data_IF_774324194888
#
_entry.id   IF_774324194888
#
_cell.length_a   1.000
_cell.length_b   1.000
_cell.length_c   1.000
_cell.angle_alpha   90.00
_cell.angle_beta   90.00
_cell.angle_gamma   90.00
#
_symmetry.space_group_name_H-M   'P 1'
#
loop_
_entity.id
_entity.type
_entity.pdbx_description
1 polymer ?
#
# COMPACT_ATOMS: atom_id res chain seq x y z
N UNK A 1 -18.83 10.76 -3.27
CA UNK A 1 -18.15 10.03 -4.60
C UNK A 1 -16.91 9.00 -4.22
N UNK A 2 -16.87 7.90 -4.69
CA UNK A 2 -15.72 7.08 -4.12
C UNK A 2 -14.42 7.58 -4.38
N UNK A 3 -13.52 7.53 -3.30
CA UNK A 3 -12.18 7.61 -3.54
C UNK A 3 -11.65 7.42 -4.74
N UNK A 4 -10.79 8.56 -5.28
CA UNK A 4 -9.93 8.53 -6.29
C UNK A 4 -8.59 9.14 -6.58
N UNK A 5 -7.77 8.34 -7.18
CA UNK A 5 -6.06 8.82 -7.44
C UNK A 5 -5.84 9.22 -8.39
N UNK A 6 -5.15 10.28 -9.12
CA UNK A 6 -5.00 10.63 -10.41
C UNK A 6 -3.33 11.39 -10.37
N UNK A 7 -2.99 10.79 -10.92
CA UNK A 7 -1.29 12.07 -11.28
C UNK A 7 -1.03 12.29 -12.87
N UNK A 8 -0.65 13.37 -13.08
CA UNK A 8 -0.10 14.11 -14.39
C UNK A 8 0.77 14.75 -14.66
N UNK A 9 2.05 13.61 -15.39
CA UNK A 9 3.36 14.36 -15.90
C UNK A 9 3.93 14.57 -14.60
N UNK A 10 4.07 13.30 -13.86
CA UNK A 10 5.06 13.20 -13.11
C UNK A 10 6.25 13.00 -13.18
N UNK A 11 7.21 13.97 -12.88
CA UNK A 11 8.86 14.02 -13.03
C UNK A 11 9.45 13.75 -12.11
N UNK A 12 10.45 13.47 -11.81
CA UNK A 12 11.72 13.03 -10.77
C UNK A 12 13.11 12.87 -11.15
N UNK A 13 14.23 13.44 -10.80
CA UNK A 13 15.66 13.38 -11.24
C UNK A 13 16.04 13.01 -9.79
N UNK A 14 17.37 12.06 -9.98
CA UNK A 14 18.01 12.15 -8.82
C UNK A 14 19.33 12.78 -9.14
N UNK A 15 19.87 13.93 -9.23
CA UNK A 15 21.24 15.02 -9.81
C UNK A 15 20.93 14.89 -11.17
N UNK A 16 21.42 14.05 -12.08
CA UNK A 16 21.31 14.17 -13.50
C UNK A 16 20.47 13.14 -13.82
N UNK A 17 20.54 12.06 -13.25
CA UNK A 17 19.43 11.03 -13.79
C UNK A 17 18.09 11.06 -13.65
N UNK A 18 17.29 11.07 -14.91
CA UNK A 18 16.16 11.64 -14.93
C UNK A 18 15.39 9.86 -14.48
N UNK A 19 14.63 9.96 -13.31
CA UNK A 19 14.09 8.54 -12.63
C UNK A 19 12.83 8.55 -13.11
N UNK A 20 11.65 9.41 -13.03
CA UNK A 20 10.58 9.55 -14.02
C UNK A 20 10.34 10.78 -14.96
N UNK A 21 9.75 10.32 -16.13
CA UNK A 21 10.05 10.96 -17.31
C UNK A 21 8.92 11.56 -17.64
N UNK A 22 7.66 12.12 -16.85
CA UNK A 22 6.47 12.57 -17.14
C UNK A 22 5.19 11.82 -17.36
N UNK A 23 5.63 10.64 -16.37
CA UNK A 23 4.01 9.84 -15.92
C UNK A 23 2.94 10.19 -15.41
N UNK A 24 1.79 9.88 -16.15
CA UNK A 24 0.36 9.87 -16.38
C UNK A 24 -0.26 8.46 -15.57
N UNK A 25 -1.50 8.49 -14.92
CA UNK A 25 -2.37 7.78 -14.55
C UNK A 25 -3.39 7.97 -13.88
N UNK A 26 -4.54 6.95 -13.73
CA UNK A 26 -5.84 7.31 -12.65
C UNK A 26 -6.41 6.29 -12.46
N UNK A 27 -6.80 5.82 -11.26
CA UNK A 27 -7.03 4.62 -10.72
C UNK A 27 -8.77 5.20 -9.61
N UNK A 28 -9.71 4.36 -9.74
CA UNK A 28 -10.95 4.85 -9.08
C UNK A 28 -11.06 3.54 -7.91
N UNK A 29 -11.99 3.73 -7.04
CA UNK A 29 -12.05 2.82 -6.15
C UNK A 29 -12.89 1.70 -6.70
N UNK A 30 -12.35 0.26 -5.76
CA UNK A 30 -12.21 -1.21 -6.30
C UNK A 30 -11.37 -1.66 -7.25
N UNK A 31 -10.53 -0.19 -7.59
CA UNK A 31 -9.74 -0.78 -8.62
C UNK A 31 -8.02 -1.07 -8.60
N UNK A 32 -7.50 -1.47 -8.98
CA UNK A 32 -5.85 -1.77 -9.05
C UNK A 32 -5.41 -1.00 -10.60
N UNK A 33 -4.60 0.04 -10.28
CA UNK A 33 -3.56 0.50 -11.02
C UNK A 33 -2.21 -0.56 -10.84
N UNK A 34 -1.79 -1.22 -12.16
CA UNK A 34 -0.59 -1.94 -11.79
C UNK A 34 0.70 -1.08 -12.59
N UNK A 35 1.86 -1.30 -11.91
CA UNK A 35 2.84 -0.40 -12.53
C UNK A 35 3.96 -1.63 -12.81
N UNK A 36 4.68 -1.74 -13.87
CA UNK A 36 5.28 -3.13 -14.29
C UNK A 36 6.78 -1.72 -15.13
N UNK A 37 7.91 -2.84 -15.16
CA UNK A 37 8.97 -2.02 -15.30
C UNK A 37 10.00 -3.04 -15.14
N UNK A 38 11.17 -2.84 -15.28
CA UNK A 38 12.16 -3.41 -15.31
C UNK A 38 12.94 -2.44 -13.74
N UNK A 39 13.83 -3.60 -13.15
CA UNK A 39 14.26 -3.22 -12.00
C UNK A 39 15.23 -1.78 -12.20
N UNK A 40 14.70 -0.66 -11.11
CA UNK A 40 15.86 0.67 -11.42
C UNK A 40 15.06 1.58 -12.64
N UNK A 41 13.33 1.38 -12.96
CA UNK A 41 12.79 1.38 -13.83
C UNK A 41 12.25 3.06 -13.08
N UNK A 42 11.94 3.52 -12.04
CA UNK A 42 11.45 4.17 -11.09
C UNK A 42 10.13 3.48 -10.48
N UNK A 43 10.03 2.50 -10.43
CA UNK A 43 8.46 2.31 -9.41
C UNK A 43 8.41 2.32 -8.51
N UNK A 44 9.73 2.41 -7.44
CA UNK A 44 9.47 2.95 -6.03
C UNK A 44 9.38 4.26 -5.85
N UNK A 45 10.19 4.63 -6.58
CA UNK A 45 9.82 6.19 -6.73
C UNK A 45 8.71 7.15 -7.37
N UNK A 46 8.11 6.46 -7.87
CA UNK A 46 6.53 6.42 -8.37
C UNK A 46 5.64 6.30 -6.71
N UNK A 47 5.70 5.51 -6.65
CA UNK A 47 4.48 5.33 -5.28
C UNK A 47 5.51 5.72 -4.10
N UNK A 48 6.69 6.32 -3.91
CA UNK A 48 7.12 7.35 -2.78
C UNK A 48 6.40 8.73 -3.22
N UNK A 49 6.57 8.83 -4.58
CA UNK A 49 5.19 10.41 -4.92
C UNK A 49 4.01 10.29 -4.71
N UNK A 50 3.27 9.38 -4.82
CA UNK A 50 2.07 9.28 -4.47
C UNK A 50 2.20 8.93 -3.06
N UNK A 51 3.21 8.59 -2.06
CA UNK A 51 2.84 8.56 -0.68
C UNK A 51 2.80 9.87 -0.34
N UNK A 52 3.46 10.78 -0.95
CA UNK A 52 3.81 12.51 -0.46
C UNK A 52 4.79 11.95 -0.06
N UNK A 53 6.00 10.74 -0.12
CA UNK A 53 7.27 10.70 0.83
C UNK A 53 8.49 11.46 0.26
N UNK A 54 8.08 11.40 -1.37
CA UNK A 54 8.77 12.29 -1.93
C UNK A 54 8.41 13.25 -2.78
N UNK A 55 8.80 14.63 -2.70
CA UNK A 55 8.55 15.65 -3.81
C UNK A 55 8.58 15.58 -5.07
N UNK A 56 7.97 15.09 -6.30
CA UNK A 56 8.04 15.36 -7.71
C UNK A 56 8.65 16.61 -8.02
N UNK A 57 9.42 16.81 -8.76
CA UNK A 57 9.96 17.89 -9.59
C UNK A 57 9.23 18.94 -10.38
N UNK A 58 8.08 18.22 -11.11
CA UNK A 58 7.11 18.87 -11.54
C UNK A 58 5.83 17.72 -11.77
N UNK A 59 4.50 17.75 -12.17
CA UNK A 59 3.40 17.37 -12.48
C UNK A 59 2.59 17.08 -11.21
N UNK A 60 1.35 17.31 -11.11
CA UNK A 60 0.29 16.98 -10.11
C UNK A 60 0.04 15.54 -9.70
N UNK A 61 -0.07 15.64 -8.54
CA UNK A 61 -0.84 13.97 -7.96
C UNK A 61 -1.85 14.72 -6.66
N UNK A 62 -3.42 13.96 -7.53
CA UNK A 62 -4.61 14.49 -6.81
C UNK A 62 -5.04 13.06 -6.23
N UNK A 63 -5.25 13.55 -4.39
CA UNK A 63 -6.00 12.23 -4.04
C UNK A 63 -7.73 12.42 -4.22
N UNK A 64 -8.39 12.31 -4.00
CA UNK A 64 -10.20 12.34 -3.91
C UNK A 64 -10.97 11.85 -2.46
N UNK A 65 -11.25 11.93 -2.02
CA UNK A 65 -12.37 10.85 -0.92
C UNK A 65 -13.72 11.99 -0.78
N UNK A 66 -15.00 11.25 -1.19
CA UNK A 66 -16.33 12.04 -1.45
C UNK A 66 -16.01 12.90 -2.22
N UNK A 67 -15.25 13.45 -3.24
CA UNK A 67 -15.43 14.40 -3.67
C UNK A 67 -14.20 15.53 -3.81
N UNK A 68 -14.08 15.28 -2.40
CA UNK A 68 -12.98 16.71 -1.85
C UNK A 68 -11.77 15.87 -2.09
N UNK A 69 -10.92 17.26 -2.67
CA UNK A 69 -9.48 17.04 -2.79
C UNK A 69 -8.60 16.45 -1.62
N UNK A 70 -7.63 16.28 -1.23
CA UNK A 70 -7.16 15.63 -0.16
C UNK A 70 -5.41 16.43 -0.14
N UNK A 71 -5.43 17.02 0.99
CA UNK A 71 -4.00 17.72 0.94
C UNK A 71 -2.81 16.80 0.97
N UNK A 72 -1.25 16.52 1.29
CA UNK A 72 -0.58 16.12 1.28
C UNK A 72 -0.22 15.31 2.86
N UNK A 73 -0.98 16.11 3.68
CA UNK A 73 -0.75 15.33 4.87
C UNK A 73 -2.05 14.69 5.21
N UNK A 74 -3.61 14.69 5.22
CA UNK A 74 -4.51 14.31 5.12
C UNK A 74 -4.57 13.08 4.12
N UNK A 75 -4.00 13.01 3.01
CA UNK A 75 -3.51 11.84 2.12
C UNK A 75 -2.50 10.93 2.89
N UNK A 76 -1.46 11.26 3.37
CA UNK A 76 -0.61 10.17 4.14
C UNK A 76 -1.43 9.38 5.37
N UNK A 77 -2.20 9.73 5.65
CA UNK A 77 -3.34 9.29 6.61
C UNK A 77 -3.97 8.02 6.32
N UNK A 78 -4.23 8.16 5.12
CA UNK A 78 -5.23 7.12 4.27
C UNK A 78 -4.50 6.53 3.24
N UNK A 79 -2.87 6.74 3.44
CA UNK A 79 -2.50 5.33 2.47
C UNK A 79 -1.58 4.40 3.44
N UNK A 80 -2.21 3.07 2.84
CA UNK A 80 -0.92 2.04 3.89
C UNK A 80 0.50 1.83 2.32
N UNK A 81 0.87 1.67 3.05
CA UNK A 81 2.61 1.53 1.84
C UNK A 81 3.01 0.46 2.59
N UNK A 82 3.10 -0.82 1.24
CA UNK A 82 4.32 -2.31 1.63
C UNK A 82 5.16 -1.62 0.62
N UNK A 83 6.29 -1.49 1.34
CA UNK A 83 7.64 -1.03 0.75
C UNK A 83 9.09 -1.94 1.39
N UNK A 84 9.81 -2.57 0.32
CA UNK A 84 10.84 -3.44 1.08
C UNK A 84 11.92 -2.75 1.99
N UNK A 85 12.14 -1.43 2.14
CA UNK A 85 12.60 -1.27 2.89
C UNK A 85 12.05 -0.18 4.34
N UNK A 86 10.62 -0.62 4.38
CA UNK A 86 9.91 -1.03 5.48
C UNK A 86 10.67 -1.60 6.57
N UNK A 87 11.17 -0.91 7.75
CA UNK A 87 11.87 -1.88 9.11
C UNK A 87 11.17 -1.52 10.51
N UNK A 88 11.40 -2.95 10.92
CA UNK A 88 10.47 -2.97 12.10
C UNK A 88 11.77 -2.76 13.43
N UNK A 89 11.15 -2.85 14.59
CA UNK A 89 11.95 -2.61 15.74
C UNK A 89 12.75 -4.24 15.77
N UNK A 90 13.69 -4.43 15.33
CA UNK A 90 14.26 -6.07 15.27
C UNK A 90 14.07 -6.74 16.78
N UNK A 91 14.27 -5.69 18.20
CA UNK A 91 14.29 -6.07 19.55
C UNK A 91 12.78 -6.56 19.82
N UNK A 92 11.64 -5.84 18.95
CA UNK A 92 9.89 -6.16 19.43
C UNK A 92 10.01 -7.33 18.67
N UNK A 93 8.76 -8.12 19.40
CA UNK A 93 8.04 -9.19 18.84
C UNK A 93 7.23 -8.14 17.46
N UNK A 94 6.34 -9.02 16.94
CA UNK A 94 5.92 -9.18 15.81
C UNK A 94 4.17 -8.11 16.52
N UNK A 95 3.98 -8.61 17.91
CA UNK A 95 2.74 -8.07 18.31
C UNK A 95 3.26 -6.83 18.71
N UNK A 96 4.17 -6.46 19.59
CA UNK A 96 4.79 -5.69 19.74
C UNK A 96 5.15 -4.26 19.05
N UNK A 97 5.46 -4.77 17.75
CA UNK A 97 5.48 -3.47 16.80
C UNK A 97 4.38 -3.03 16.36
N UNK A 98 3.38 -4.30 15.87
CA UNK A 98 1.68 -3.93 15.87
C UNK A 98 1.26 -3.07 17.08
N UNK A 99 1.40 -3.38 17.93
CA UNK A 99 0.84 -2.24 19.86
C UNK A 99 1.24 -1.00 19.21
N UNK A 100 2.79 -0.69 19.05
CA UNK A 100 3.25 0.53 19.59
C UNK A 100 2.64 1.56 17.97
N UNK A 101 2.21 0.65 16.80
CA UNK A 101 2.12 1.68 15.91
C UNK A 101 0.48 1.66 15.68
N UNK A 102 -0.22 1.20 16.47
CA UNK A 102 -1.36 1.19 17.12
C UNK A 102 -1.97 2.16 17.98
N UNK A 103 -0.63 2.04 19.10
CA UNK A 103 -1.16 3.27 19.89
C UNK A 103 -0.55 4.86 19.06
N UNK A 104 0.36 4.92 18.19
CA UNK A 104 0.95 5.93 17.29
C UNK A 104 -0.78 6.50 16.69
N UNK A 105 -1.39 5.79 16.03
CA UNK A 105 -2.44 6.17 15.45
C UNK A 105 -3.95 6.19 16.14
N UNK A 106 -3.50 5.86 17.57
CA UNK A 106 -4.74 6.17 17.98
C UNK A 106 -5.86 4.76 17.75
N UNK A 107 -4.91 3.62 17.49
CA UNK A 107 -5.88 2.21 17.00
C UNK A 107 -5.95 1.48 18.11
N UNK A 108 -6.97 0.55 18.65
CA UNK A 108 -7.00 -0.53 19.43
C UNK A 108 -6.22 -1.62 19.04
N UNK A 109 -5.55 -2.00 20.44
CA UNK A 109 -4.68 -3.20 19.90
C UNK A 109 -4.89 -4.45 19.13
N UNK A 110 -6.78 -4.59 19.58
CA UNK A 110 -7.32 -5.51 19.06
C UNK A 110 -7.12 -6.13 17.40
N UNK A 111 -6.76 -4.73 16.85
CA UNK A 111 -6.75 -4.81 14.93
C UNK A 111 -5.51 -5.45 14.94
N UNK A 112 -4.37 -4.66 15.82
CA UNK A 112 -2.85 -5.37 15.45
C UNK A 112 -3.31 -7.04 15.68
N UNK A 113 -3.49 -7.25 16.67
CA UNK A 113 -3.94 -8.56 16.70
C UNK A 113 -5.04 -9.41 16.05
N UNK A 114 -5.90 -9.08 15.08
CA UNK A 114 -6.64 -9.59 14.37
C UNK A 114 -5.44 -9.53 13.07
N UNK A 115 -4.67 -8.59 12.60
CA UNK A 115 -3.92 -8.78 11.40
C UNK A 115 -3.16 -9.92 11.52
N UNK A 116 -2.18 -10.13 13.00
CA UNK A 116 -1.36 -11.40 13.01
C UNK A 116 -1.96 -12.65 12.60
N UNK A 117 -3.30 -12.40 13.62
CA UNK A 117 -4.07 -13.67 12.97
C UNK A 117 -4.33 -14.33 11.87
N UNK A 118 -5.28 -12.96 10.79
CA UNK A 118 -5.41 -13.26 9.76
C UNK A 118 -3.79 -13.67 8.49
N UNK A 119 -2.62 -12.56 8.88
CA UNK A 119 -1.32 -12.80 7.89
C UNK A 119 -0.49 -14.22 8.72
N UNK A 120 -1.26 -15.15 9.42
CA UNK A 120 -0.24 -16.32 10.29
C UNK A 120 0.83 -15.72 10.72
N UNK A 121 1.18 -14.85 11.54
CA UNK A 121 2.50 -14.66 12.19
C UNK A 121 2.32 -15.03 13.51
N UNK A 122 3.44 -15.37 14.13
CA UNK A 122 3.55 -15.66 15.31
C UNK A 122 3.47 -14.41 16.02
N UNK A 123 3.32 -14.15 16.85
CA UNK A 123 2.92 -12.93 17.63
C UNK A 123 4.39 -12.66 18.61
N UNK A 124 4.97 -13.60 19.14
CA UNK A 124 5.77 -13.89 20.21
C UNK A 124 6.98 -13.64 19.80
N UNK A 125 7.08 -13.64 18.41
CA UNK A 125 8.73 -14.04 17.89
C UNK A 125 9.29 -12.29 17.64
N UNK A 126 10.22 -12.13 18.06
CA UNK A 126 11.12 -10.98 17.93
C UNK A 126 10.83 -10.93 15.90
N UNK A 127 11.22 -9.11 15.29
CA UNK A 127 10.86 -8.81 14.47
C UNK A 127 12.16 -9.33 13.69
N UNK A 128 13.81 -9.09 14.23
CA UNK A 128 14.66 -10.04 13.81
C UNK A 128 15.12 -11.38 13.55
N UNK A 129 14.22 -12.10 14.37
CA UNK A 129 13.88 -13.26 13.97
C UNK A 129 13.14 -14.22 12.65
N UNK A 130 12.06 -13.25 12.47
CA UNK A 130 11.78 -13.48 11.27
C UNK A 130 12.08 -13.56 9.65
N UNK A 131 11.48 -14.88 9.32
CA UNK A 131 12.07 -14.97 7.93
C UNK A 131 11.59 -13.85 7.14
N UNK A 132 11.82 -13.64 5.98
CA UNK A 132 11.63 -12.76 4.54
C UNK A 132 10.13 -12.98 4.18
N UNK A 133 9.48 -13.96 4.27
CA UNK A 133 8.44 -14.30 4.04
C UNK A 133 7.30 -13.63 5.04
N UNK A 134 7.72 -13.81 6.61
CA UNK A 134 7.47 -13.30 7.52
C UNK A 134 7.43 -12.05 7.91
N UNK A 135 8.77 -11.23 7.58
CA UNK A 135 8.44 -10.03 7.61
C UNK A 135 7.75 -9.51 6.50
N UNK A 136 7.46 -9.70 4.93
CA UNK A 136 7.27 -9.46 4.53
C UNK A 136 4.89 -9.53 4.94
N UNK A 137 4.61 -10.82 5.19
CA UNK A 137 3.64 -10.50 5.92
C UNK A 137 3.21 -9.62 6.86
N UNK A 138 4.35 -9.49 7.58
CA UNK A 138 3.74 -8.11 8.77
C UNK A 138 3.95 -6.50 7.99
N UNK A 139 4.88 -6.39 7.10
CA UNK A 139 4.21 -5.27 6.55
C UNK A 139 3.26 -5.52 5.96
N UNK A 140 2.42 -6.31 5.33
CA UNK A 140 1.07 -6.45 4.91
C UNK A 140 0.17 -5.92 6.20
N UNK A 141 0.34 -6.21 6.94
CA UNK A 141 0.03 -6.18 8.41
C UNK A 141 -0.01 -4.23 9.10
N UNK A 142 0.92 -4.18 8.66
CA UNK A 142 1.36 -2.53 9.22
C UNK A 142 0.87 -1.96 7.74
N UNK A 143 0.60 -2.35 6.95
CA UNK A 143 -0.51 -1.44 5.95
C UNK A 143 -1.56 -1.06 5.77
N UNK A 144 -2.18 -2.00 6.69
CA UNK A 144 -3.20 -2.71 6.66
C UNK A 144 -4.21 -2.05 7.83
N UNK A 145 -3.31 -1.80 9.07
CA UNK A 145 -3.45 -1.60 10.52
C UNK A 145 -4.61 0.22 10.41
N UNK A 146 -4.79 0.72 9.96
CA UNK A 146 -5.28 1.87 10.31
C UNK A 146 -6.25 1.87 9.01
N UNK A 147 -6.91 0.57 8.70
CA UNK A 147 -7.72 0.40 7.33
C UNK A 147 -7.63 1.88 6.65
N UNK A 148 -6.40 1.61 5.42
CA UNK A 148 -6.37 2.89 4.70
C UNK A 148 -7.50 2.76 3.45
N UNK A 149 -7.88 3.90 2.66
CA UNK A 149 -8.21 3.71 1.50
C UNK A 149 -7.48 3.59 -0.40
N UNK A 150 -6.29 4.05 0.39
CA UNK A 150 -4.96 3.72 -0.67
C UNK A 150 -4.20 2.61 -0.24
N UNK A 151 -4.19 1.90 -1.01
CA UNK A 151 -2.91 0.75 -0.67
C UNK A 151 -1.77 1.42 -2.00
N UNK A 152 -0.42 1.50 -1.88
CA UNK A 152 0.14 1.62 -2.43
C UNK A 152 1.53 0.35 -1.99
N UNK A 153 1.49 -0.40 -3.08
CA UNK A 153 2.25 -1.78 -2.96
C UNK A 153 3.53 -1.98 -3.86
N UNK A 154 4.73 -2.05 -3.31
CA UNK A 154 6.09 -2.32 -3.66
C UNK A 154 6.18 -3.65 -3.88
N UNK A 155 6.25 -4.53 -4.73
CA UNK A 155 6.80 -6.22 -4.53
C UNK A 155 5.89 -6.43 -3.72
N UNK A 156 4.67 -6.53 -3.51
CA UNK A 156 3.94 -7.00 -2.35
C UNK A 156 4.19 -8.59 -2.21
N UNK A 157 4.61 -9.17 -3.06
CA UNK A 157 4.55 -10.40 -2.95
C UNK A 157 5.27 -11.21 -3.08
N UNK A 158 6.54 -10.45 -2.92
CA UNK A 158 7.97 -11.13 -3.20
C UNK A 158 8.26 -11.39 -1.64
N UNK A 159 9.06 -12.72 -1.83
CA UNK A 159 9.40 -13.62 -0.37
C UNK A 159 8.37 -14.36 0.22
N UNK A 160 7.05 -14.19 -0.26
CA UNK A 160 6.05 -14.93 -0.02
C UNK A 160 6.09 -16.55 -0.65
N UNK A 161 5.75 -17.36 0.29
CA UNK A 161 4.90 -18.97 -0.45
C UNK A 161 4.38 -18.83 -0.77
N UNK A 162 3.45 -19.83 -1.47
CA UNK A 162 2.17 -20.17 -1.93
C UNK A 162 1.11 -19.34 -0.88
N UNK A 163 0.82 -20.23 -0.08
CA UNK A 163 0.19 -19.71 1.39
C UNK A 163 0.11 -18.39 1.41
N UNK A 164 1.40 -17.83 1.42
CA UNK A 164 1.46 -16.68 1.76
C UNK A 164 0.84 -15.30 0.56
N UNK A 165 1.03 -15.71 -0.53
CA UNK A 165 0.41 -15.05 -2.00
C UNK A 165 -1.18 -15.37 -2.04
N UNK A 166 -1.42 -16.40 -1.50
CA UNK A 166 -3.36 -16.49 -1.69
C UNK A 166 -3.63 -15.82 -0.41
N UNK A 167 -2.99 -15.51 1.15
CA UNK A 167 -3.29 -14.43 1.80
C UNK A 167 -3.32 -13.21 1.45
N UNK A 168 -2.04 -12.62 0.97
CA UNK A 168 -2.14 -11.24 0.65
C UNK A 168 -3.38 -10.81 -0.85
N UNK A 169 -3.32 -11.93 -1.88
CA UNK A 169 -4.51 -11.25 -2.37
C UNK A 169 -5.96 -11.59 -2.10
N UNK A 170 -6.22 -12.37 -1.06
CA UNK A 170 -7.33 -12.39 -0.11
C UNK A 170 -7.54 -10.86 0.45
N UNK A 171 -6.47 -10.56 0.84
CA UNK A 171 -6.68 -8.89 1.49
C UNK A 171 -6.75 -7.98 0.70
N UNK A 172 -6.27 -8.14 -0.33
CA UNK A 172 -6.04 -6.88 -1.61
C UNK A 172 -7.43 -6.93 -2.62
N UNK A 173 -8.39 -8.45 -1.95
CA UNK A 173 -9.40 -8.12 -2.76
C UNK A 173 -10.85 -8.00 -2.32
N UNK A 174 -10.25 -8.36 -0.15
CA UNK A 174 -11.47 -7.67 0.42
C UNK A 174 -10.87 -5.81 0.53
N UNK A 175 -9.51 -5.27 0.55
CA UNK A 175 -9.53 -4.11 0.73
C UNK A 175 -10.25 -3.31 -0.95
N UNK A 176 -10.76 -3.99 -1.98
CA UNK A 176 -11.06 -3.60 -3.02
C UNK A 176 -12.73 -3.58 -3.36
N UNK A 177 -13.21 -4.33 -2.29
CA UNK A 177 -14.48 -4.78 -2.18
C UNK A 177 -15.04 -3.69 -1.28
N UNK A 178 -16.76 -3.56 -1.56
CA UNK A 178 -17.22 -2.21 -0.67
C UNK A 178 -17.32 -3.31 1.08
N UNK A 179 -16.80 -2.32 2.08
CA UNK A 179 -17.05 -2.80 3.41
C UNK A 179 -18.43 -2.76 3.64
N UNK A 180 -18.88 -3.93 4.57
CA UNK A 180 -20.25 -3.66 5.18
C UNK A 180 -20.72 -2.94 6.48
N UNK A 181 -21.73 -2.42 6.06
CA UNK A 181 -21.75 -1.07 7.55
C UNK A 181 -20.79 -1.89 8.83
N UNK A 182 -20.17 -1.27 9.07
CA UNK A 182 -19.71 -1.64 10.45
C UNK A 182 -19.84 -0.56 11.53
N UNK A 183 -20.07 -0.56 12.81
CA UNK A 183 -19.90 0.29 13.95
C UNK A 183 -20.19 1.72 13.64
N UNK A 184 -21.70 1.21 13.16
CA UNK A 184 -22.73 2.41 13.74
C UNK A 184 -23.16 3.11 12.57
N UNK A 185 -22.79 3.16 11.57
CA UNK A 185 -22.60 3.57 9.96
C UNK A 185 -23.83 2.57 9.29
N UNK A 186 -24.77 3.57 9.12
CA UNK A 186 -26.26 3.11 8.07
C UNK A 186 -25.76 2.64 6.88
N UNK A 187 -24.62 3.06 6.43
CA UNK A 187 -24.23 2.63 4.89
C UNK A 187 -22.80 2.02 4.98
N UNK A 188 -22.81 0.92 3.94
CA UNK A 188 -21.34 0.59 3.81
C UNK A 188 -20.06 1.66 3.36
N UNK A 189 -18.92 1.38 3.74
CA UNK A 189 -17.82 2.09 3.19
C UNK A 189 -17.62 1.92 1.80
N UNK A 190 -17.38 2.28 1.10
CA UNK A 190 -16.80 2.50 -0.12
C UNK A 190 -15.97 1.40 -0.28
N UNK A 191 -15.90 1.29 -1.82
CA UNK A 191 -14.26 0.19 -1.73
C UNK A 191 -12.97 1.19 -1.68
N UNK A 192 -11.95 0.85 -1.55
CA UNK A 192 -10.70 0.96 -1.82
C UNK A 192 -10.25 0.91 -3.15
N UNK A 193 -8.73 1.39 -3.30
CA UNK A 193 -8.17 1.63 -4.11
C UNK A 193 -6.57 1.15 -4.11
N UNK A 194 -5.90 0.67 -5.34
CA UNK A 194 -4.28 0.40 -4.67
C UNK A 194 -3.86 0.17 -6.43
N UNK A 195 -2.59 1.24 -5.93
CA UNK A 195 -1.26 1.13 -6.93
C UNK A 195 -0.10 0.01 -6.82
N UNK A 196 -0.50 -1.08 -7.39
CA UNK A 196 0.65 -2.24 -7.16
C UNK A 196 2.17 -2.12 -8.14
N UNK A 197 2.91 -1.92 -7.54
CA UNK A 197 4.63 -1.75 -8.43
C UNK A 197 4.66 -3.14 -8.41
N UNK A 198 5.41 -4.12 -9.52
CA UNK A 198 5.62 -5.12 -9.77
C UNK A 198 6.57 -5.34 -10.84
N UNK A 199 8.05 -6.07 -11.02
CA UNK A 199 8.92 -6.00 -12.32
C UNK A 199 8.29 -6.85 -13.37
N UNK A 200 7.53 -7.82 -13.16
CA UNK A 200 6.37 -8.83 -13.94
C UNK A 200 4.76 -8.07 -13.97
N UNK A 201 4.45 -8.44 -14.91
CA UNK A 201 2.74 -8.61 -14.94
C UNK A 201 2.37 -9.43 -13.80
N UNK A 202 0.92 -9.42 -13.03
CA UNK A 202 0.49 -9.96 -12.62
C UNK A 202 -0.51 -10.03 -12.43
N UNK A 203 -1.60 -11.30 -12.50
CA UNK A 203 -2.77 -12.03 -12.29
C UNK A 203 -3.17 -11.07 -11.07
N UNK A 204 -3.94 -10.51 -10.95
CA UNK A 204 -4.72 -9.52 -10.15
C UNK A 204 -6.12 -9.22 -10.50
N UNK A 205 -7.15 -9.71 -9.44
CA UNK A 205 -8.39 -9.43 -10.37
C UNK A 205 -8.37 -7.85 -10.69
N UNK A 206 -9.41 -7.81 -10.85
CA UNK A 206 -9.97 -5.71 -10.96
C UNK A 206 -8.98 -5.23 -11.17
N UNK A 207 -7.91 -5.44 -11.99
CA UNK A 207 -6.65 -4.06 -12.89
C UNK A 207 -7.26 -3.53 -14.04
N UNK A 208 -7.41 -2.52 -13.53
CA UNK A 208 -7.82 -0.96 -14.60
C UNK A 208 -7.09 -1.02 -15.67
N UNK A 209 -5.81 -0.71 -15.18
CA UNK A 209 -4.69 -0.37 -16.42
C UNK A 209 -3.23 -0.85 -16.12
N UNK A 210 -2.37 -0.71 -16.85
CA UNK A 210 -1.34 -1.06 -16.12
C UNK A 210 -0.26 0.56 -16.97
N UNK A 211 0.35 0.60 -16.20
CA UNK A 211 1.27 1.54 -16.36
C UNK A 211 2.71 0.88 -16.63
N UNK A 212 3.74 1.04 -17.75
CA UNK A 212 4.82 0.68 -17.67
C UNK A 212 6.12 1.62 -17.96
N UNK A 213 6.69 1.43 -16.66
CA UNK A 213 7.58 2.18 -16.92
C UNK A 213 8.94 1.79 -17.11
N UNK A 214 9.13 0.70 -18.35
CA UNK A 214 10.29 0.09 -18.88
C UNK A 214 10.53 0.76 -19.96
N UNK A 215 9.81 1.49 -20.59
CA UNK A 215 9.89 1.87 -22.29
C UNK A 215 10.68 3.04 -22.79
#
# INVERSE_FOLDING_TARGET
>A
MPPALSFTQVRRRFGRLAVLGGVSASVAAGEVLLVTGRNGSGKSTLLRCLAGLLAPDSGTIDYSEDGAPMDAAARRRRIGLVAPDLAFYGELTAAENLAFFCRLRGIGRERGDELLRRLELPPDRPAAALSSGMRQRLRWAWALLHRPRLLLLDEPFQNLDAAGVAIARRLLAEHLAPSPAGGGLSTPAPPGLAVVANPVPLEIGSVAATLDLGA
#
